data_IF_806722841910
#
_entry.id   IF_806722841910
#
_cell.length_a   1.000
_cell.length_b   1.000
_cell.length_c   1.000
_cell.angle_alpha   90.00
_cell.angle_beta   90.00
_cell.angle_gamma   90.00
#
_symmetry.space_group_name_H-M   'P 1'
#
loop_
_entity.id
_entity.type
_entity.pdbx_description
1 polymer ?
#
# COMPACT_ATOMS: atom_id res chain seq x y z
N UNK A 1 8.47 10.61 11.30
CA UNK A 1 9.73 11.54 10.90
C UNK A 1 10.79 10.92 12.11
N UNK A 2 11.62 10.88 11.42
CA UNK A 2 13.17 10.58 12.77
C UNK A 2 13.24 12.08 13.41
N UNK A 3 13.95 12.52 14.20
CA UNK A 3 14.62 13.49 14.65
C UNK A 3 15.90 13.36 14.28
N UNK A 4 16.82 14.11 13.53
CA UNK A 4 18.32 14.15 13.55
C UNK A 4 18.63 14.97 14.92
N UNK A 5 17.76 15.29 15.53
CA UNK A 5 18.35 16.32 16.98
C UNK A 5 18.52 15.76 18.01
N UNK A 6 17.81 14.28 18.26
CA UNK A 6 17.37 13.14 18.88
C UNK A 6 18.82 11.96 19.07
N UNK A 7 19.33 12.43 19.89
CA UNK A 7 20.69 11.01 20.40
C UNK A 7 19.63 9.77 20.80
N UNK A 8 20.02 8.81 19.74
CA UNK A 8 19.55 6.91 20.13
C UNK A 8 20.78 6.01 20.33
N UNK A 9 21.00 5.12 21.35
CA UNK A 9 21.56 4.11 21.31
C UNK A 9 21.67 3.18 20.10
N UNK A 10 20.32 2.82 19.56
CA UNK A 10 20.74 1.89 18.46
C UNK A 10 19.20 2.98 17.04
N UNK A 11 19.49 2.74 15.72
CA UNK A 11 18.52 2.87 14.88
C UNK A 11 18.49 1.80 13.88
N UNK A 12 16.94 1.84 13.40
CA UNK A 12 16.96 0.61 12.28
C UNK A 12 16.36 1.08 11.11
N UNK A 13 17.17 1.08 9.82
CA UNK A 13 16.48 1.54 8.59
C UNK A 13 16.21 0.55 7.49
N UNK A 14 15.42 0.12 8.09
CA UNK A 14 14.42 -0.68 6.91
C UNK A 14 14.58 -0.42 5.50
N UNK A 15 14.48 -1.33 4.52
CA UNK A 15 14.65 -1.51 2.78
C UNK A 15 15.61 -0.28 2.19
N UNK A 16 16.90 -0.46 3.07
CA UNK A 16 18.14 0.27 2.59
C UNK A 16 17.98 0.53 1.20
N UNK A 17 17.88 -0.36 0.37
CA UNK A 17 17.44 0.22 -1.26
C UNK A 17 16.82 1.10 -1.89
N UNK A 18 15.82 1.08 -1.09
CA UNK A 18 14.96 2.63 -1.11
C UNK A 18 15.63 4.17 -1.41
N UNK A 19 16.95 3.92 -0.71
CA UNK A 19 17.51 5.16 -1.36
C UNK A 19 18.19 5.59 -2.86
N UNK A 20 18.06 4.58 -3.42
CA UNK A 20 18.00 5.11 -4.43
C UNK A 20 17.00 5.08 -5.67
N UNK A 21 15.60 4.76 -4.62
CA UNK A 21 14.48 5.37 -5.34
C UNK A 21 14.19 7.06 -5.41
N UNK A 22 14.01 7.16 -7.20
CA UNK A 22 13.69 8.64 -7.65
C UNK A 22 12.66 9.27 -6.95
N UNK A 23 12.13 8.75 -5.69
CA UNK A 23 10.92 9.93 -5.32
C UNK A 23 11.04 10.00 -3.92
N UNK A 24 11.59 8.74 -3.33
CA UNK A 24 11.62 8.73 -1.83
C UNK A 24 12.82 8.48 -1.25
N UNK A 25 13.80 8.22 -1.98
CA UNK A 25 15.40 8.09 -1.91
C UNK A 25 15.76 9.02 -0.45
N UNK A 26 15.50 10.57 -0.83
CA UNK A 26 15.42 11.38 0.09
C UNK A 26 15.62 11.07 1.68
N UNK A 27 14.81 10.27 1.51
CA UNK A 27 14.34 10.19 3.11
C UNK A 27 15.43 9.00 3.88
N UNK A 28 15.54 7.95 2.91
CA UNK A 28 16.75 7.35 3.44
C UNK A 28 18.13 7.46 3.02
N UNK A 29 18.11 8.58 2.49
CA UNK A 29 20.13 9.38 2.10
C UNK A 29 19.79 10.22 3.42
N UNK A 30 18.60 10.52 3.94
CA UNK A 30 18.68 11.76 5.36
C UNK A 30 19.09 10.97 6.24
N UNK A 31 18.06 9.66 6.72
CA UNK A 31 18.24 8.77 7.62
C UNK A 31 19.78 8.32 7.84
N UNK A 32 20.83 7.58 6.94
CA UNK A 32 21.74 7.52 6.92
C UNK A 32 22.91 7.94 7.47
N UNK A 33 22.80 9.19 6.74
CA UNK A 33 23.53 10.40 7.11
C UNK A 33 23.20 11.53 7.73
N UNK A 34 22.11 10.84 8.25
CA UNK A 34 21.92 12.28 9.35
C UNK A 34 21.41 11.46 10.77
N UNK A 35 20.90 10.32 11.17
CA UNK A 35 20.58 10.15 12.31
C UNK A 35 21.75 9.94 12.86
N UNK A 36 21.94 10.88 14.56
CA UNK A 36 22.82 10.49 15.67
C UNK A 36 22.48 9.34 16.60
N UNK A 37 22.57 8.25 15.90
CA UNK A 37 22.76 6.99 16.81
C UNK A 37 24.31 6.49 16.82
N UNK A 38 24.49 5.59 18.32
CA UNK A 38 26.02 4.96 18.05
C UNK A 38 25.58 3.40 17.31
N UNK A 39 24.71 3.20 17.11
CA UNK A 39 24.44 1.39 15.92
C UNK A 39 23.49 2.34 15.26
N UNK A 40 23.45 2.12 13.87
CA UNK A 40 22.56 1.80 12.83
C UNK A 40 22.82 0.86 12.23
N UNK A 41 21.96 -0.01 12.66
CA UNK A 41 21.37 -1.15 11.33
C UNK A 41 20.60 -0.80 10.22
N UNK A 42 21.43 -1.53 8.89
CA UNK A 42 20.69 -1.00 7.35
C UNK A 42 20.19 -2.42 7.17
N UNK A 43 18.97 -2.19 6.96
CA UNK A 43 18.49 -3.77 6.04
C UNK A 43 17.64 -3.86 4.81
N UNK A 44 18.09 -4.59 3.94
CA UNK A 44 17.75 -4.65 2.61
C UNK A 44 18.50 -5.43 1.84
N UNK A 45 18.04 -5.36 0.27
CA UNK A 45 19.14 -6.28 -0.46
C UNK A 45 20.63 -5.89 -0.68
N UNK A 46 21.08 -6.99 -0.57
CA UNK A 46 22.80 -7.05 -1.11
C UNK A 46 23.22 -6.16 -2.11
N UNK A 47 22.26 -5.53 -3.11
CA UNK A 47 22.69 -4.67 -4.32
C UNK A 47 22.94 -3.19 -3.48
N UNK A 48 22.18 -2.95 -2.53
CA UNK A 48 22.80 -2.03 -1.57
C UNK A 48 23.75 -1.09 -1.05
N UNK A 49 24.43 -2.52 -0.80
CA UNK A 49 25.71 -2.56 -0.23
C UNK A 49 26.65 -2.28 -0.69
N UNK A 50 27.02 -1.73 -1.88
CA UNK A 50 28.10 -1.59 -2.86
C UNK A 50 28.55 0.23 -2.57
N UNK A 51 26.83 0.77 -2.58
CA UNK A 51 26.33 2.22 -2.66
C UNK A 51 26.53 2.96 -1.35
N UNK A 52 26.34 1.87 -0.35
CA UNK A 52 26.39 2.33 1.19
C UNK A 52 27.56 2.38 1.08
N UNK A 53 28.58 1.27 1.19
CA UNK A 53 29.89 1.52 1.66
C UNK A 53 30.64 2.72 1.07
N UNK A 54 30.62 3.06 -0.33
CA UNK A 54 30.67 4.61 -0.81
C UNK A 54 30.38 5.60 -0.44
N UNK A 55 29.16 5.78 -0.27
CA UNK A 55 28.58 7.16 0.81
C UNK A 55 29.02 7.28 2.00
N UNK A 56 29.09 6.05 2.54
CA UNK A 56 30.16 6.23 4.16
C UNK A 56 31.63 6.04 3.91
N UNK A 57 32.23 5.46 3.34
CA UNK A 57 33.61 5.47 3.08
C UNK A 57 34.25 7.15 3.77
N UNK A 58 33.44 8.35 3.65
CA UNK A 58 33.96 9.90 3.95
C UNK A 58 33.21 9.78 5.49
N UNK A 59 33.34 9.49 5.76
CA UNK A 59 32.01 9.60 7.39
C UNK A 59 33.18 9.45 8.50
N UNK A 60 33.90 8.03 8.29
CA UNK A 60 34.76 6.92 9.25
C UNK A 60 34.20 6.52 9.94
N UNK A 61 33.00 5.61 9.56
CA UNK A 61 32.05 4.96 10.54
C UNK A 61 32.78 3.69 9.92
N UNK A 62 32.24 2.44 10.83
CA UNK A 62 32.72 1.44 10.67
C UNK A 62 31.79 0.60 9.90
N UNK A 63 31.54 -0.55 8.90
CA UNK A 63 30.47 -0.84 8.47
C UNK A 63 30.80 -2.57 8.53
N UNK A 64 29.84 -3.23 9.03
CA UNK A 64 29.85 -4.20 9.55
C UNK A 64 28.85 -4.97 8.34
N UNK A 65 29.15 -5.94 7.75
CA UNK A 65 27.78 -6.57 6.72
C UNK A 65 28.18 -7.96 6.72
N UNK A 66 26.64 -8.30 7.73
CA UNK A 66 26.11 -9.19 7.71
C UNK A 66 25.39 -9.97 6.27
N UNK A 67 25.02 -10.87 5.70
CA UNK A 67 24.74 -11.80 5.06
C UNK A 67 23.73 -12.64 5.11
N UNK A 68 22.28 -12.59 4.93
CA UNK A 68 21.22 -13.80 4.85
C UNK A 68 20.73 -14.43 3.97
N UNK A 69 21.01 -15.49 3.66
CA UNK A 69 20.26 -16.79 3.47
C UNK A 69 18.41 -16.57 3.19
N UNK A 70 17.83 -17.32 2.70
CA UNK A 70 16.33 -17.58 2.51
C UNK A 70 16.10 -18.27 3.95
N UNK A 71 15.42 -18.11 5.14
CA UNK A 71 14.93 -19.32 5.95
C UNK A 71 14.01 -20.68 5.30
N UNK A 72 13.71 -20.65 4.21
CA UNK A 72 13.10 -21.60 3.30
C UNK A 72 12.96 -21.64 1.74
N UNK A 73 12.80 -22.56 1.02
CA UNK A 73 13.28 -22.47 -0.25
C UNK A 73 12.26 -21.83 -1.48
N UNK A 74 12.60 -21.04 -1.85
CA UNK A 74 11.52 -20.64 -2.98
C UNK A 74 11.82 -21.45 -4.37
N UNK A 75 10.74 -21.92 -5.05
CA UNK A 75 10.50 -22.86 -6.40
C UNK A 75 9.93 -22.30 -7.18
N UNK A 76 10.20 -21.96 -8.86
CA UNK A 76 9.57 -21.61 -9.55
C UNK A 76 8.99 -23.01 -10.25
N UNK A 77 7.56 -22.95 -10.48
CA UNK A 77 7.11 -23.89 -11.19
C UNK A 77 7.54 -24.19 -13.01
N UNK A 78 7.42 -25.53 -13.28
CA UNK A 78 7.73 -25.94 -14.64
C UNK A 78 6.87 -25.54 -15.68
N UNK A 79 5.56 -24.72 -15.52
CA UNK A 79 4.34 -24.80 -16.03
C UNK A 79 3.38 -23.56 -15.31
N UNK A 80 3.30 -22.65 -16.46
CA UNK A 80 2.04 -21.89 -15.77
C UNK A 80 1.18 -22.23 -15.47
N UNK A 81 0.02 -21.45 -14.95
CA UNK A 81 -1.47 -22.10 -15.09
C UNK A 81 -1.71 -22.32 -16.57
N UNK A 82 -1.52 -21.76 -17.58
CA UNK A 82 -1.75 -21.88 -18.98
C UNK A 82 -3.35 -20.85 -19.30
N UNK A 83 -3.48 -20.46 -18.50
CA UNK A 83 -4.80 -18.72 -18.45
C UNK A 83 -5.80 -19.59 -17.49
N UNK A 84 -5.65 -21.01 -16.93
CA UNK A 84 -6.99 -21.97 -16.61
C UNK A 84 -7.06 -21.74 -15.17
N UNK A 85 -7.78 -20.37 -14.40
CA UNK A 85 -8.29 -20.06 -13.24
C UNK A 85 -8.58 -21.93 -12.65
N UNK A 86 -8.77 -22.89 -12.98
CA UNK A 86 -9.90 -23.43 -12.37
C UNK A 86 -8.41 -24.38 -11.58
N UNK A 87 -6.95 -23.71 -12.13
CA UNK A 87 -5.91 -24.29 -11.38
C UNK A 87 -5.52 -23.64 -10.08
N UNK A 88 -6.23 -22.55 -9.50
CA UNK A 88 -5.79 -21.74 -8.59
C UNK A 88 -6.50 -22.41 -7.10
N UNK A 89 -5.71 -22.51 -6.33
CA UNK A 89 -5.85 -23.59 -4.89
C UNK A 89 -5.95 -22.25 -3.98
N UNK A 90 -6.50 -22.77 -2.52
CA UNK A 90 -6.49 -22.76 -1.40
C UNK A 90 -4.68 -22.16 -0.85
N UNK A 91 -4.75 -21.14 -0.55
CA UNK A 91 -3.00 -20.69 -0.02
C UNK A 91 -2.37 -19.75 -1.25
N UNK A 92 -3.30 -19.60 -2.27
CA UNK A 92 -2.73 -19.26 -3.78
C UNK A 92 -3.14 -17.43 -3.40
N UNK A 93 -1.98 -16.62 -3.98
CA UNK A 93 -1.72 -15.62 -4.46
C UNK A 93 -1.67 -14.86 -5.35
N UNK A 94 -2.90 -14.21 -6.49
CA UNK A 94 -2.58 -13.79 -7.59
C UNK A 94 -2.42 -12.49 -7.86
N UNK A 95 -1.74 -12.34 -8.50
CA UNK A 95 -0.79 -10.61 -8.15
C UNK A 95 -1.49 -10.21 -9.58
N UNK A 96 -1.57 -9.17 -9.64
CA UNK A 96 -2.14 -8.41 -10.37
C UNK A 96 -1.94 -6.65 -10.43
N UNK A 97 -1.65 -5.63 -11.57
CA UNK A 97 -1.14 -4.76 -11.58
C UNK A 97 -2.17 -3.16 -11.74
N UNK A 98 -3.37 -3.69 -11.75
CA UNK A 98 -5.18 -3.08 -12.02
C UNK A 98 -5.39 -3.01 -11.40
N UNK A 99 -6.20 -2.56 -11.01
CA UNK A 99 -7.75 -2.21 -9.88
C UNK A 99 -8.23 -2.90 -10.05
N UNK A 100 -8.83 -2.92 -11.84
CA UNK A 100 -9.87 -3.28 -12.49
C UNK A 100 -9.42 -5.28 -12.69
N UNK A 101 -8.04 -5.29 -12.93
CA UNK A 101 -7.83 -6.82 -13.59
C UNK A 101 -8.14 -7.48 -11.82
N UNK A 102 -7.83 -6.94 -10.86
CA UNK A 102 -8.10 -7.33 -9.11
C UNK A 102 -9.42 -8.25 -9.40
N UNK A 103 -10.51 -6.84 -9.41
CA UNK A 103 -11.48 -7.25 -9.56
C UNK A 103 -12.61 -8.07 -10.70
N UNK A 104 -11.78 -8.06 -11.45
CA UNK A 104 -11.83 -9.10 -12.71
C UNK A 104 -11.63 -10.13 -12.56
N UNK A 105 -10.22 -10.91 -12.03
CA UNK A 105 -10.03 -11.57 -11.38
C UNK A 105 -10.50 -12.43 -10.18
N UNK A 106 -11.24 -11.76 -9.09
CA UNK A 106 -12.34 -11.88 -8.25
C UNK A 106 -12.92 -12.53 -8.89
N UNK A 107 -14.11 -12.19 -9.77
CA UNK A 107 -15.05 -12.79 -10.18
C UNK A 107 -14.80 -13.69 -10.98
N UNK A 108 -13.84 -13.59 -11.72
CA UNK A 108 -13.33 -15.43 -12.55
C UNK A 108 -13.25 -16.27 -11.39
N UNK A 109 -12.06 -16.00 -10.85
CA UNK A 109 -12.07 -17.30 -9.88
C UNK A 109 -12.59 -17.65 -8.76
N UNK A 110 -13.75 -16.71 -8.03
CA UNK A 110 -14.59 -17.13 -7.49
C UNK A 110 -15.70 -18.02 -8.23
N UNK A 111 -16.38 -17.56 -9.46
CA UNK A 111 -16.79 -18.17 -10.45
C UNK A 111 -16.34 -19.56 -10.96
N UNK A 112 -15.01 -19.44 -11.15
CA UNK A 112 -14.86 -21.02 -11.35
C UNK A 112 -14.14 -21.85 -10.60
N UNK A 113 -13.82 -21.74 -9.78
CA UNK A 113 -13.30 -22.70 -8.46
C UNK A 113 -14.18 -22.53 -7.32
N UNK A 114 -14.98 -21.65 -6.89
CA UNK A 114 -15.87 -21.09 -5.47
C UNK A 114 -14.97 -20.88 -4.53
N UNK A 115 -13.62 -20.98 -4.91
CA UNK A 115 -13.16 -20.30 -3.50
C UNK A 115 -13.35 -19.13 -3.20
N UNK A 116 -13.22 -18.50 -2.31
CA UNK A 116 -13.48 -16.78 -1.86
C UNK A 116 -11.97 -16.02 -1.81
N UNK A 117 -12.36 -15.14 -1.90
CA UNK A 117 -10.57 -14.39 -2.59
C UNK A 117 -10.96 -12.75 -2.08
N UNK A 118 -9.65 -12.91 -0.98
CA UNK A 118 -9.45 -11.65 -0.35
C UNK A 118 -8.53 -10.15 -1.05
N UNK A 119 -8.86 -9.36 -0.81
CA UNK A 119 -8.21 -8.26 -1.80
C UNK A 119 -7.43 -7.22 -1.13
N UNK A 120 -5.95 -6.92 -1.51
CA UNK A 120 -5.14 -6.28 -0.97
C UNK A 120 -4.38 -5.28 -1.95
N UNK A 121 -4.69 -4.22 -2.55
CA UNK A 121 -4.16 -3.24 -3.25
C UNK A 121 -4.00 -1.43 -2.78
N UNK A 122 -2.79 -1.16 -3.56
CA UNK A 122 -2.19 -0.14 -2.89
C UNK A 122 -3.43 1.05 -2.37
N UNK A 123 -4.42 0.90 -3.09
CA UNK A 123 -5.53 2.34 -2.81
C UNK A 123 -6.66 1.88 -1.75
N UNK A 124 -6.40 0.85 -0.95
CA UNK A 124 -7.17 0.36 0.49
C UNK A 124 -6.36 0.66 1.52
N UNK A 125 -7.22 1.99 2.70
CA UNK A 125 -6.59 1.83 3.73
C UNK A 125 -5.79 0.91 4.36
N UNK A 126 -4.66 0.94 5.43
CA UNK A 126 -3.98 0.07 6.04
C UNK A 126 -4.55 -1.07 6.88
N UNK A 127 -5.79 -0.43 7.30
CA UNK A 127 -6.28 -1.09 8.62
C UNK A 127 -7.42 -2.32 8.07
N UNK A 128 -7.89 -1.69 6.50
CA UNK A 128 -8.74 -2.58 5.63
C UNK A 128 -8.07 -3.38 5.29
N UNK A 129 -6.67 -3.30 4.57
CA UNK A 129 -5.53 -3.96 4.10
C UNK A 129 -5.25 -5.36 5.23
N UNK A 130 -5.20 -4.87 6.57
CA UNK A 130 -4.47 -5.49 7.27
C UNK A 130 -5.83 -6.33 7.90
N UNK A 131 -7.05 -6.49 7.98
CA UNK A 131 -7.96 -7.21 8.27
C UNK A 131 -8.38 -8.35 6.89
N UNK A 132 -8.36 -7.70 5.60
CA UNK A 132 -8.14 -8.45 4.31
C UNK A 132 -7.14 -9.75 4.72
N UNK A 133 -5.82 -9.18 5.21
CA UNK A 133 -4.82 -10.17 5.30
C UNK A 133 -5.08 -11.11 6.72
N UNK A 134 -5.98 -10.83 7.94
CA UNK A 134 -6.15 -11.59 8.60
C UNK A 134 -6.97 -12.40 8.32
N UNK A 135 -8.15 -12.11 7.32
CA UNK A 135 -9.13 -13.09 6.24
C UNK A 135 -8.52 -14.16 5.71
N UNK A 136 -7.29 -13.83 5.30
CA UNK A 136 -6.26 -14.68 4.18
C UNK A 136 -5.73 -15.82 5.41
N UNK A 137 -5.46 -15.00 6.10
CA UNK A 137 -4.50 -16.01 6.95
C UNK A 137 -5.07 -17.00 7.68
N UNK A 138 -6.04 -16.76 8.51
CA UNK A 138 -6.80 -17.78 9.44
C UNK A 138 -7.60 -18.71 8.68
N UNK A 139 -7.65 -20.21 9.27
CA UNK A 139 -7.56 -21.30 8.56
C UNK A 139 -9.41 -21.52 8.32
N UNK A 140 -10.01 -21.23 9.10
CA UNK A 140 -11.14 -21.05 9.45
C UNK A 140 -12.22 -20.09 8.61
N UNK A 141 -11.46 -18.90 8.56
CA UNK A 141 -12.05 -17.96 7.45
C UNK A 141 -12.26 -18.51 6.57
N UNK A 142 -13.64 -17.98 5.57
CA UNK A 142 -14.32 -18.47 4.19
C UNK A 142 -13.00 -17.96 3.13
N UNK A 143 -12.44 -17.25 3.29
CA UNK A 143 -10.97 -16.94 2.26
C UNK A 143 -9.72 -17.86 2.39
N UNK A 144 -9.96 -18.51 0.87
CA UNK A 144 -8.58 -19.37 0.15
C UNK A 144 -7.54 -19.23 -0.34
N UNK A 145 -8.10 -17.30 -1.36
CA UNK A 145 -7.43 -16.87 -2.32
C UNK A 145 -6.97 -15.30 -1.63
N UNK A 146 -5.73 -15.21 -2.38
CA UNK A 146 -5.52 -13.68 -1.97
C UNK A 146 -5.57 -12.86 -3.40
N UNK A 147 -5.66 -11.79 -3.56
CA UNK A 147 -5.52 -10.89 -4.67
C UNK A 147 -5.16 -9.84 -4.28
N UNK A 148 -3.98 -9.32 -5.19
CA UNK A 148 -3.54 -8.72 -4.75
C UNK A 148 -2.23 -7.41 -5.81
N UNK A 149 -1.71 -6.15 -5.41
CA UNK A 149 -0.70 -5.45 -6.24
C UNK A 149 0.30 -5.84 -5.75
N UNK A 150 1.24 -5.30 -5.95
CA UNK A 150 2.67 -4.86 -5.64
C UNK A 150 2.20 -4.63 -4.35
N UNK A 151 1.41 -3.86 -3.58
CA UNK A 151 1.15 -3.64 -1.87
C UNK A 151 1.41 -4.61 -0.75
N UNK A 152 1.21 -6.45 -2.05
CA UNK A 152 1.87 -7.15 -1.15
C UNK A 152 3.05 -7.58 -0.02
N UNK A 153 3.93 -6.87 -1.35
CA UNK A 153 5.12 -6.93 -1.27
C UNK A 153 6.07 -6.29 -0.14
N UNK A 154 5.19 -5.51 0.45
CA UNK A 154 5.88 -5.10 1.98
C UNK A 154 4.34 -4.81 3.13
N UNK A 155 4.78 -4.59 4.09
CA UNK A 155 4.47 -4.53 5.12
C UNK A 155 3.09 -5.05 5.83
N UNK A 156 3.13 -6.39 5.01
CA UNK A 156 1.79 -7.39 6.04
C UNK A 156 2.58 -8.76 5.93
N UNK A 157 2.08 -9.34 6.84
CA UNK A 157 2.20 -10.53 7.19
C UNK A 157 1.50 -11.65 6.71
N UNK A 158 1.54 -12.45 5.46
CA UNK A 158 1.00 -13.41 5.07
C UNK A 158 1.04 -14.76 4.59
N UNK A 159 0.46 -15.24 4.79
CA UNK A 159 0.46 -17.26 4.65
C UNK A 159 0.21 -17.48 3.35
N UNK A 160 1.00 -16.96 2.34
CA UNK A 160 1.03 -17.38 0.80
C UNK A 160 2.05 -18.75 0.62
N UNK A 161 1.14 -19.70 0.05
CA UNK A 161 2.32 -20.92 -0.16
C UNK A 161 2.26 -20.73 -1.68
N UNK A 162 1.60 -19.66 -2.61
CA UNK A 162 2.43 -20.26 -3.86
C UNK A 162 1.66 -18.26 -5.01
N UNK A 163 2.35 -17.82 -5.00
CA UNK A 163 2.16 -16.54 -5.67
C UNK A 163 2.20 -16.78 -7.35
N UNK A 164 1.30 -16.60 -7.99
CA UNK A 164 0.86 -16.83 -9.76
C UNK A 164 0.79 -15.11 -10.03
N UNK A 165 1.46 -14.84 -11.01
CA UNK A 165 1.52 -13.44 -11.72
C UNK A 165 0.70 -13.50 -12.60
N UNK A 166 -0.10 -12.55 -12.92
CA UNK A 166 -1.24 -12.12 -13.78
C UNK A 166 -0.47 -11.84 -14.83
N UNK A 167 0.65 -11.11 -14.87
CA UNK A 167 1.41 -10.24 -16.08
C UNK A 167 2.95 -9.94 -15.41
N UNK A 168 3.26 -9.64 -16.00
CA UNK A 168 4.65 -9.17 -15.71
C UNK A 168 5.00 -7.91 -16.14
N UNK A 169 4.16 -6.74 -16.61
CA UNK A 169 4.31 -5.78 -16.83
C UNK A 169 3.13 -4.91 -15.79
N UNK A 170 3.78 -3.86 -15.73
CA UNK A 170 2.59 -2.45 -15.09
C UNK A 170 2.72 -1.24 -15.86
N UNK A 171 1.35 -0.50 -15.53
CA UNK A 171 1.43 0.77 -15.91
C UNK A 171 2.34 1.93 -15.01
N UNK A 172 2.88 2.55 -15.43
CA UNK A 172 3.54 3.41 -14.59
C UNK A 172 3.51 4.71 -14.56
N UNK A 173 1.84 5.10 -14.47
CA UNK A 173 1.53 6.61 -14.71
C UNK A 173 1.97 6.92 -16.49
N UNK A 174 2.91 6.32 -17.37
CA UNK A 174 3.31 7.45 -18.54
C UNK A 174 3.04 6.14 -19.81
N UNK A 175 3.93 4.94 -19.60
CA UNK A 175 3.63 3.81 -20.88
C UNK A 175 3.37 2.35 -19.05
N UNK A 176 3.23 1.28 -20.48
CA UNK A 176 3.03 0.15 -19.97
C UNK A 176 4.84 -0.23 -19.99
N UNK A 177 5.46 -0.68 -18.44
CA UNK A 177 6.66 -1.17 -18.57
C UNK A 177 6.79 -2.70 -18.23
N UNK A 178 8.17 -3.67 -18.09
CA UNK A 178 8.25 -4.29 -17.43
C UNK A 178 8.36 -4.22 -15.99
N UNK A 179 8.30 -5.10 -14.85
CA UNK A 179 8.66 -5.29 -13.53
C UNK A 179 10.25 -5.25 -13.44
N UNK A 180 10.85 -4.47 -12.73
CA UNK A 180 11.98 -5.04 -12.43
C UNK A 180 12.59 -6.54 -11.68
N UNK A 181 13.46 -6.81 -11.96
CA UNK A 181 14.25 -8.07 -11.08
C UNK A 181 13.17 -7.93 -9.55
N UNK A 182 14.18 -6.95 -9.27
CA UNK A 182 13.72 -6.80 -7.41
C UNK A 182 12.28 -6.45 -7.61
N UNK A 183 11.64 -5.73 -8.18
CA UNK A 183 9.74 -6.10 -8.11
C UNK A 183 9.20 -7.20 -8.13
N UNK A 184 10.19 -8.04 -9.12
CA UNK A 184 9.53 -9.45 -8.95
C UNK A 184 10.28 -10.17 -8.08
N UNK A 185 11.31 -10.90 -7.48
CA UNK A 185 12.01 -11.13 -6.47
C UNK A 185 11.26 -10.62 -5.08
N UNK A 186 10.81 -9.44 -5.08
CA UNK A 186 10.32 -8.83 -3.66
C UNK A 186 8.95 -9.79 -3.34
N UNK A 187 8.14 -9.59 -4.60
CA UNK A 187 6.76 -9.93 -4.68
C UNK A 187 6.49 -11.70 -4.37
N UNK A 188 7.67 -12.40 -5.36
CA UNK A 188 7.57 -13.79 -5.53
C UNK A 188 8.43 -14.25 -4.04
N UNK A 189 9.07 -13.46 -3.50
CA UNK A 189 9.76 -13.83 -1.58
C UNK A 189 8.70 -13.91 -1.17
N UNK A 190 7.71 -13.56 -1.00
CA UNK A 190 6.18 -13.43 0.25
C UNK A 190 5.86 -14.80 -0.29
N UNK A 191 5.54 -15.99 -1.18
CA UNK A 191 5.20 -16.52 -0.60
C UNK A 191 6.56 -17.97 0.26
N UNK A 192 5.52 -19.01 0.63
CA UNK A 192 6.11 -19.99 1.89
C UNK A 192 7.15 -19.30 2.56
N UNK A 193 6.97 -17.92 3.45
CA UNK A 193 7.51 -17.38 5.12
C UNK A 193 7.65 -18.75 5.55
N UNK A 194 9.07 -18.40 6.42
CA UNK A 194 9.24 -19.37 7.35
C UNK A 194 8.49 -19.73 8.96
N UNK A 195 7.96 -20.62 9.10
CA UNK A 195 7.09 -20.63 10.63
C UNK A 195 5.76 -20.46 10.49
N UNK A 196 5.12 -20.02 8.53
CA UNK A 196 4.16 -19.49 8.34
C UNK A 196 3.33 -20.82 8.25
N UNK A 197 3.67 -21.95 7.69
CA UNK A 197 2.77 -23.01 6.79
C UNK A 197 2.80 -24.09 7.81
N UNK A 198 3.44 -24.56 9.01
CA UNK A 198 3.79 -25.46 10.00
C UNK A 198 4.73 -26.75 9.41
N UNK A 199 4.86 -27.10 7.90
CA UNK A 199 5.98 -27.23 6.96
C UNK A 199 6.84 -26.68 6.53
N UNK A 200 8.18 -26.90 6.40
CA UNK A 200 9.05 -26.06 5.71
C UNK A 200 9.17 -26.91 4.32
N UNK A 201 8.29 -26.58 3.77
CA UNK A 201 7.65 -27.27 2.27
C UNK A 201 8.91 -26.19 1.10
N UNK A 202 8.56 -24.88 1.58
CA UNK A 202 8.61 -23.97 0.77
C UNK A 202 7.89 -23.12 -0.25
N UNK A 203 8.10 -22.33 -0.52
CA UNK A 203 7.37 -21.46 -1.45
C UNK A 203 7.60 -21.93 -3.12
N UNK A 204 6.61 -21.76 -4.11
CA UNK A 204 5.89 -21.61 -5.30
C UNK A 204 5.79 -20.61 -5.97
N UNK A 205 6.36 -19.94 -7.37
CA UNK A 205 6.13 -18.97 -7.86
C UNK A 205 5.71 -19.41 -9.16
N UNK A 206 4.33 -19.03 -10.05
CA UNK A 206 4.50 -19.54 -11.00
C UNK A 206 3.55 -17.84 -11.73
N UNK A 207 3.57 -18.00 -13.29
CA UNK A 207 2.30 -17.06 -13.72
C UNK A 207 0.99 -17.70 -14.21
N UNK A 208 0.13 -16.73 -14.59
CA UNK A 208 -0.90 -17.16 -14.96
C UNK A 208 -0.70 -17.77 -16.97
N UNK A 209 -0.12 -16.81 -17.34
CA UNK A 209 -0.32 -17.23 -18.94
C UNK A 209 2.02 -17.99 -19.25
N UNK A 210 2.14 -18.51 -20.20
CA UNK A 210 3.00 -18.92 -20.64
C UNK A 210 4.18 -17.64 -21.12
N UNK A 211 3.51 -16.81 -21.07
CA UNK A 211 4.48 -15.55 -21.86
C UNK A 211 5.32 -15.35 -20.71
N UNK A 212 4.56 -15.03 -19.64
CA UNK A 212 5.55 -14.36 -18.29
C UNK A 212 6.17 -15.25 -17.53
N UNK A 213 5.87 -16.73 -17.76
CA UNK A 213 6.72 -17.56 -16.65
C UNK A 213 8.49 -17.47 -16.83
N UNK A 214 8.51 -16.86 -18.00
CA UNK A 214 10.21 -17.05 -18.72
C UNK A 214 10.78 -16.00 -18.51
N UNK A 215 10.27 -14.62 -17.64
CA UNK A 215 10.33 -13.30 -17.22
C UNK A 215 10.67 -13.91 -15.35
N UNK A 216 9.61 -14.36 -14.98
CA UNK A 216 9.18 -14.45 -13.50
C UNK A 216 10.81 -15.41 -13.27
N UNK A 217 10.71 -16.61 -13.92
CA UNK A 217 11.87 -17.82 -13.59
C UNK A 217 13.34 -17.03 -13.89
N UNK A 218 13.74 -16.13 -14.67
CA UNK A 218 15.04 -15.38 -15.01
C UNK A 218 15.13 -14.64 -13.74
N UNK A 219 13.90 -13.62 -13.07
CA UNK A 219 14.25 -13.38 -12.23
C UNK A 219 14.39 -13.54 -11.22
N UNK A 220 13.59 -14.96 -10.54
CA UNK A 220 13.68 -15.86 -9.04
C UNK A 220 15.00 -16.40 -9.30
N UNK A 221 15.75 -16.96 -10.48
CA UNK A 221 16.51 -17.80 -10.27
C UNK A 221 17.49 -16.91 -10.50
N UNK A 222 18.20 -15.82 -11.57
CA UNK A 222 18.82 -15.09 -11.36
C UNK A 222 19.45 -14.73 -10.12
N UNK A 223 20.80 -14.72 -9.69
CA UNK A 223 21.87 -14.70 -8.86
C UNK A 223 22.50 -12.99 -8.91
N UNK A 224 21.86 -12.49 -9.92
CA UNK A 224 22.22 -11.07 -9.94
C UNK A 224 21.80 -10.33 -8.84
N UNK A 225 22.00 -8.97 -8.26
CA UNK A 225 21.53 -8.30 -7.08
C UNK A 225 21.52 -7.10 -7.89
N UNK A 226 20.25 -6.58 -8.59
CA UNK A 226 20.41 -5.32 -8.98
C UNK A 226 21.01 -4.44 -8.50
N UNK A 227 22.11 -3.37 -8.69
CA UNK A 227 22.94 -2.20 -7.86
C UNK A 227 22.75 -1.54 -7.55
N UNK A 228 22.13 -0.99 -6.93
CA UNK A 228 21.66 0.59 -6.72
C UNK A 228 22.81 1.49 -6.65
N UNK A 229 22.66 2.00 -7.69
CA UNK A 229 23.91 2.91 -8.22
C UNK A 229 23.92 4.34 -8.14
N UNK A 230 22.99 5.13 -7.34
CA UNK A 230 22.96 6.69 -6.68
C UNK A 230 22.15 6.38 -5.66
N UNK A 231 22.56 7.34 -4.43
CA UNK A 231 21.52 7.76 -3.38
C UNK A 231 20.97 9.12 -3.92
N UNK A 232 19.80 9.34 -3.61
CA UNK A 232 19.04 10.46 -3.94
C UNK A 232 19.38 11.67 -2.95
N UNK A 233 19.20 12.42 -3.28
CA UNK A 233 19.68 13.28 -2.16
C UNK A 233 18.17 14.24 -1.77
N UNK A 234 18.26 14.46 -0.22
CA UNK A 234 16.81 15.25 0.34
C UNK A 234 16.59 15.97 0.49
N UNK A 235 15.36 17.21 -0.20
CA UNK A 235 15.00 18.16 -0.88
C UNK A 235 15.13 19.04 1.03
N UNK A 236 16.08 19.82 1.15
CA UNK A 236 16.22 20.53 2.51
C UNK A 236 15.47 22.06 2.00
N UNK A 237 14.47 22.16 2.63
CA UNK A 237 14.24 23.25 3.10
C UNK A 237 15.19 24.80 3.22
N UNK A 238 16.43 24.58 4.16
CA UNK A 238 17.40 24.95 4.13
C UNK A 238 18.09 25.86 2.59
N UNK A 239 18.49 24.85 1.75
CA UNK A 239 18.81 24.81 0.74
C UNK A 239 17.82 25.73 -0.21
N UNK A 240 16.73 25.36 -0.43
CA UNK A 240 15.59 26.19 -0.94
C UNK A 240 15.77 27.56 -0.69
N UNK A 241 16.13 27.87 0.51
CA UNK A 241 15.77 29.45 1.40
C UNK A 241 16.93 30.33 0.69
N UNK A 242 18.16 29.17 0.57
CA UNK A 242 19.36 30.57 0.11
C UNK A 242 19.28 30.39 -1.78
N UNK A 243 18.38 29.56 -2.00
CA UNK A 243 18.27 29.49 -3.79
C UNK A 243 17.27 30.64 -3.87
N UNK A 244 16.67 30.77 -3.09
CA UNK A 244 15.46 31.73 -3.02
C UNK A 244 15.98 33.63 -2.80
N UNK A 245 17.22 33.24 -2.01
CA UNK A 245 17.03 34.66 -1.92
C UNK A 245 18.46 35.26 -3.11
N UNK A 246 18.78 34.54 -3.75
CA UNK A 246 19.41 34.64 -4.92
C UNK A 246 18.04 34.60 -6.51
N UNK A 247 17.21 34.64 -6.65
CA UNK A 247 16.09 34.59 -7.66
C UNK A 247 15.62 36.28 -7.50
N UNK A 248 15.54 36.23 -8.75
CA UNK A 248 14.77 36.96 -8.85
C UNK A 248 13.22 37.88 -8.00
N UNK A 249 13.37 38.47 -7.49
CA UNK A 249 11.39 38.91 -6.98
C UNK A 249 10.71 38.80 -8.07
N UNK A 250 9.47 37.73 -7.64
CA UNK A 250 8.36 37.14 -8.06
C UNK A 250 8.64 36.00 -9.38
N UNK A 251 9.74 35.68 -9.15
CA UNK A 251 9.98 33.85 -9.65
C UNK A 251 9.15 33.20 -8.87
N UNK A 252 8.89 32.59 -9.93
CA UNK A 252 7.86 31.14 -9.41
C UNK A 252 8.92 29.94 -8.46
N UNK A 253 8.04 29.54 -7.91
CA UNK A 253 8.49 28.13 -6.91
C UNK A 253 9.47 26.85 -7.81
N UNK A 254 8.84 26.90 -9.25
CA UNK A 254 9.50 26.00 -10.31
C UNK A 254 11.34 26.58 -10.40
N UNK A 255 11.83 27.96 -10.36
CA UNK A 255 12.67 28.28 -10.27
C UNK A 255 13.86 27.70 -9.51
N UNK A 256 13.39 27.45 -8.48
CA UNK A 256 14.35 27.16 -7.79
C UNK A 256 14.61 26.14 -8.19
N UNK A 257 13.82 24.82 -8.38
CA UNK A 257 14.46 23.32 -9.26
C UNK A 257 15.19 23.89 -10.28
N UNK A 258 15.07 24.77 -11.28
CA UNK A 258 15.90 25.04 -12.02
C UNK A 258 17.16 25.73 -11.86
N UNK A 259 17.60 26.68 -11.01
CA UNK A 259 18.61 26.75 -10.32
C UNK A 259 19.18 25.44 -9.91
N UNK A 260 18.33 24.36 -9.53
CA UNK A 260 19.32 23.95 -8.23
C UNK A 260 19.58 22.33 -9.42
N UNK A 261 18.94 22.29 -10.64
CA UNK A 261 19.04 21.25 -11.68
C UNK A 261 20.84 22.00 -12.14
N UNK A 262 20.96 23.06 -13.00
CA UNK A 262 21.75 24.13 -12.92
C UNK A 262 22.92 23.87 -12.51
N UNK A 263 23.06 24.81 -11.42
CA UNK A 263 23.95 24.81 -10.58
C UNK A 263 24.33 23.20 -9.79
N UNK A 264 23.82 22.10 -9.75
CA UNK A 264 24.51 20.99 -8.90
C UNK A 264 25.32 20.26 -9.05
N UNK A 265 26.33 20.39 -8.10
CA UNK A 265 27.77 19.68 -8.22
C UNK A 265 27.62 18.31 -7.46
N UNK A 266 27.05 17.15 -7.82
CA UNK A 266 27.23 15.60 -7.28
C UNK A 266 28.83 14.91 -7.29
N UNK A 267 28.71 14.03 -6.62
CA UNK A 267 29.70 13.00 -6.79
C UNK A 267 28.68 11.76 -7.66
N UNK A 268 29.41 11.29 -8.26
CA UNK A 268 29.07 9.59 -8.91
C UNK A 268 27.87 9.62 -8.49
N UNK A 269 28.09 8.88 -7.28
CA UNK A 269 26.88 7.83 -6.38
C UNK A 269 26.13 8.91 -5.59
N UNK A 270 26.11 10.22 -5.91
CA UNK A 270 24.07 10.91 -5.58
C UNK A 270 23.63 11.27 -7.01
N UNK A 271 22.36 11.60 -7.19
CA UNK A 271 21.51 12.35 -7.82
C UNK A 271 20.36 13.10 -6.75
N UNK A 272 20.25 14.24 -7.63
CA UNK A 272 18.35 14.86 -7.08
C UNK A 272 17.59 13.86 -7.39
N UNK A 273 16.53 14.06 -6.82
CA UNK A 273 15.38 13.69 -7.17
C UNK A 273 15.19 13.43 -8.54
N UNK A 274 13.86 13.08 -8.86
CA UNK A 274 13.42 13.19 -10.26
C UNK A 274 12.29 14.12 -10.28
N UNK A 275 12.82 15.26 -11.27
CA UNK A 275 11.76 16.83 -11.24
C UNK A 275 10.28 16.14 -12.13
N UNK A 276 10.70 15.20 -12.62
CA UNK A 276 9.22 14.94 -13.25
C UNK A 276 8.11 14.89 -12.51
N UNK A 277 8.59 14.45 -10.74
CA UNK A 277 7.77 13.43 -10.03
C UNK A 277 7.04 14.45 -9.54
N UNK A 278 7.95 15.52 -9.44
CA UNK A 278 7.46 16.78 -8.22
C UNK A 278 6.78 18.10 -9.26
N UNK A 279 7.05 18.08 -10.40
CA UNK A 279 6.20 18.64 -11.45
C UNK A 279 5.12 19.29 -11.65
N UNK A 280 4.18 18.58 -11.16
CA UNK A 280 2.41 18.39 -11.10
C UNK A 280 2.41 19.28 -9.58
N UNK A 281 2.98 19.21 -8.89
CA UNK A 281 3.17 19.28 -7.24
C UNK A 281 3.78 20.99 -7.37
N UNK A 282 4.56 21.50 -8.05
CA UNK A 282 5.35 22.53 -8.40
C UNK A 282 4.47 23.54 -9.32
N UNK A 283 3.62 22.92 -10.01
CA UNK A 283 2.60 23.99 -10.67
C UNK A 283 1.83 24.24 -9.88
N UNK A 284 0.71 23.20 -9.45
CA UNK A 284 0.08 23.66 -8.80
C UNK A 284 0.38 24.78 -7.54
N UNK A 285 1.54 24.44 -6.49
CA UNK A 285 2.44 25.28 -5.54
C UNK A 285 2.33 26.71 -6.16
N UNK A 286 3.03 27.08 -7.65
CA UNK A 286 3.07 28.57 -8.39
C UNK A 286 1.73 28.84 -8.59
N UNK A 287 0.61 28.25 -8.75
CA UNK A 287 -0.72 28.69 -9.30
C UNK A 287 -1.50 29.05 -7.41
N UNK A 288 -1.17 27.80 -6.84
CA UNK A 288 -2.55 28.35 -5.27
C UNK A 288 -1.73 28.99 -4.24
N UNK A 289 0.00 28.88 -4.47
CA UNK A 289 0.23 29.17 -3.00
C UNK A 289 1.18 30.92 -3.32
N UNK A 290 0.29 31.55 -4.38
CA UNK A 290 1.02 33.05 -4.21
C UNK A 290 0.85 34.05 -2.65
N UNK A 291 2.17 34.61 -2.73
CA UNK A 291 1.88 34.97 -1.34
C UNK A 291 2.35 34.63 0.07
N UNK A 292 2.23 32.83 -0.54
CA UNK A 292 2.82 32.46 0.63
C UNK A 292 4.17 32.34 0.90
N UNK A 293 4.89 31.79 2.17
CA UNK A 293 6.07 32.24 2.53
C UNK A 293 6.68 30.63 1.56
N UNK A 294 7.89 30.36 1.93
CA UNK A 294 9.06 29.36 1.22
C UNK A 294 8.52 28.01 2.31
N UNK A 295 8.19 28.10 3.79
CA UNK A 295 8.27 26.94 4.32
C UNK A 295 6.79 26.55 3.87
N UNK A 296 5.74 27.39 3.70
CA UNK A 296 4.19 26.58 3.06
C UNK A 296 4.23 26.31 2.20
N UNK A 297 5.15 26.65 1.23
CA UNK A 297 5.19 25.88 -0.30
C UNK A 297 5.96 24.83 -0.42
N UNK A 298 7.42 24.66 0.64
CA UNK A 298 7.89 23.43 0.49
C UNK A 298 6.79 22.29 1.32
N UNK A 299 6.04 22.78 2.30
CA UNK A 299 4.98 22.22 2.90
C UNK A 299 3.98 21.42 2.21
N UNK A 300 3.97 22.26 1.35
CA UNK A 300 2.99 21.61 0.26
C UNK A 300 3.33 20.48 -0.60
N UNK A 301 4.51 20.45 -0.91
CA UNK A 301 5.10 20.18 -1.95
C UNK A 301 5.29 18.56 -1.09
N UNK A 302 5.83 18.67 0.25
CA UNK A 302 5.97 17.39 0.34
C UNK A 302 4.64 16.99 1.64
N UNK A 303 3.84 17.27 0.56
CA UNK A 303 2.42 16.77 1.04
C UNK A 303 2.07 15.22 0.69
N UNK A 304 1.18 14.22 1.26
CA UNK A 304 1.03 12.96 0.28
C UNK A 304 -0.15 13.30 -0.47
N UNK A 305 0.11 14.35 -1.60
CA UNK A 305 -1.17 14.89 -2.01
C UNK A 305 -0.80 13.82 -3.56
N UNK A 306 -1.81 13.13 -4.77
CA UNK A 306 -0.85 12.65 -5.47
C UNK A 306 -1.88 13.49 -6.73
N UNK A 307 -1.00 14.74 -6.90
CA UNK A 307 -1.38 15.85 -7.82
C UNK A 307 -1.95 15.19 -9.13
N UNK A 308 -1.70 14.02 -10.23
CA UNK A 308 -2.95 13.57 -11.36
C UNK A 308 -3.85 13.21 -10.26
N UNK A 309 -4.26 12.65 -9.82
CA UNK A 309 -5.76 12.51 -8.80
C UNK A 309 -6.75 13.62 -8.75
N UNK A 310 -7.48 13.90 -10.02
CA UNK A 310 -8.10 15.33 -9.97
C UNK A 310 -9.15 15.46 -8.17
N UNK A 311 -9.44 14.04 -7.57
CA UNK A 311 -10.83 15.07 -6.50
C UNK A 311 -9.37 14.86 -5.19
N UNK A 312 -8.38 14.36 -5.00
CA UNK A 312 -7.10 14.52 -4.16
C UNK A 312 -6.76 16.01 -5.01
N UNK A 313 -6.71 16.33 -6.20
CA UNK A 313 -5.87 18.10 -6.25
C UNK A 313 -6.88 19.00 -5.51
N UNK A 314 -8.29 18.77 -6.20
CA UNK A 314 -9.32 19.66 -6.30
C UNK A 314 -9.37 19.64 -3.39
N UNK A 315 -10.07 18.62 -3.55
CA UNK A 315 -9.45 18.79 -2.28
C UNK A 315 -8.69 19.61 -1.37
N UNK A 316 -7.09 19.46 -2.20
CA UNK A 316 -5.74 20.18 -1.99
C UNK A 316 -6.10 21.48 -2.54
N UNK A 317 -7.07 22.00 -3.49
CA UNK A 317 -7.33 23.83 -3.44
C UNK A 317 -8.26 24.18 -2.82
N UNK A 318 -8.86 23.41 -2.31
CA UNK A 318 -9.83 23.73 -1.37
C UNK A 318 -9.22 23.73 -0.14
N UNK A 319 -8.38 23.14 0.66
CA UNK A 319 -7.67 23.29 2.04
C UNK A 319 -6.93 24.35 1.74
N UNK A 320 -6.03 24.73 0.54
CA UNK A 320 -5.11 26.20 0.15
C UNK A 320 -6.37 27.36 0.59
N UNK A 321 -7.57 26.84 -0.30
CA UNK A 321 -8.04 28.46 -0.27
C UNK A 321 -8.88 28.82 0.73
N UNK A 322 -9.46 27.95 1.41
CA UNK A 322 -9.80 28.06 3.17
C UNK A 322 -8.44 28.81 4.21
N UNK A 323 -7.55 28.14 4.01
CA UNK A 323 -6.47 28.41 4.87
C UNK A 323 -5.84 29.54 4.28
N UNK A 324 -5.78 30.23 3.11
CA UNK A 324 -5.66 31.57 2.66
C UNK A 324 -6.63 32.80 2.80
N UNK A 325 -7.46 32.29 2.78
CA UNK A 325 -9.13 33.28 3.04
C UNK A 325 -9.40 33.08 4.69
N UNK A 326 -9.57 32.25 5.02
CA UNK A 326 -10.52 32.24 6.19
C UNK A 326 -9.20 31.67 7.74
N UNK A 327 -7.77 31.30 7.64
CA UNK A 327 -6.91 31.37 8.24
C UNK A 327 -7.59 29.49 9.20
N UNK A 328 -8.80 28.63 8.42
CA UNK A 328 -9.17 27.95 9.12
C UNK A 328 -9.41 27.06 8.22
N UNK A 329 -9.00 25.52 7.86
CA UNK A 329 -9.64 24.85 7.13
C UNK A 329 -10.85 23.27 7.63
N UNK A 330 -12.00 23.54 7.33
CA UNK A 330 -12.82 22.54 7.53
C UNK A 330 -13.29 21.95 6.81
N UNK A 331 -13.25 20.24 7.65
CA UNK A 331 -13.25 18.91 6.40
C UNK A 331 -13.92 18.95 5.69
N UNK A 332 -15.10 18.99 6.47
CA UNK A 332 -16.62 18.74 6.26
C UNK A 332 -17.23 19.75 5.13
N UNK A 333 -16.81 21.04 4.97
CA UNK A 333 -17.30 22.01 3.86
C UNK A 333 -16.63 21.65 2.70
N UNK A 334 -15.12 21.39 2.82
CA UNK A 334 -14.47 21.04 1.73
C UNK A 334 -15.23 19.57 1.23
N UNK A 335 -15.01 18.50 1.99
CA UNK A 335 -15.78 17.44 1.30
C UNK A 335 -17.39 17.58 0.93
N UNK A 336 -17.98 18.25 1.34
CA UNK A 336 -19.78 18.49 0.96
C UNK A 336 -19.32 19.44 -0.59
N UNK A 337 -18.51 19.84 -0.93
CA UNK A 337 -18.35 21.00 -2.13
C UNK A 337 -17.93 19.88 -3.03
N UNK A 338 -17.53 19.22 -2.70
CA UNK A 338 -16.51 17.82 -3.52
C UNK A 338 -17.42 16.53 -3.68
N UNK A 339 -19.07 16.78 -2.86
CA UNK A 339 -19.86 15.37 -2.27
C UNK A 339 -18.88 14.36 -2.59
N UNK A 340 -18.36 14.36 -1.41
CA UNK A 340 -17.55 13.30 -1.39
C UNK A 340 -18.36 12.55 -0.20
N UNK A 341 -19.19 13.17 0.84
CA UNK A 341 -19.78 12.85 1.66
C UNK A 341 -20.89 11.93 1.56
N UNK A 342 -21.40 12.15 0.05
CA UNK A 342 -22.44 11.44 -0.02
C UNK A 342 -22.60 9.89 -0.88
N UNK A 343 -20.92 9.56 -0.15
CA UNK A 343 -21.13 8.12 -0.46
C UNK A 343 -20.90 7.53 0.48
N UNK A 344 -20.61 8.21 1.61
CA UNK A 344 -20.36 7.98 3.00
C UNK A 344 -21.53 7.66 3.72
N UNK A 345 -22.96 8.51 3.70
CA UNK A 345 -24.40 8.87 4.03
C UNK A 345 -24.93 7.71 3.58
N UNK A 346 -24.33 7.66 2.18
CA UNK A 346 -25.28 5.74 1.45
C UNK A 346 -24.51 4.95 1.75
N UNK A 347 -23.67 4.76 2.26
CA UNK A 347 -23.23 3.61 2.46
C UNK A 347 -23.68 3.62 4.53
N UNK A 348 -23.88 3.98 4.96
CA UNK A 348 -24.81 4.32 5.97
C UNK A 348 -25.56 3.88 6.18
N UNK A 349 -26.30 4.48 5.75
CA UNK A 349 -27.88 4.11 5.55
C UNK A 349 -28.14 2.83 5.02
N UNK A 350 -27.44 2.11 3.89
CA UNK A 350 -27.23 0.97 3.22
C UNK A 350 -27.01 -0.41 4.33
N UNK A 351 -25.95 -0.08 5.28
CA UNK A 351 -25.24 -0.55 6.27
C UNK A 351 -26.54 -0.59 7.36
N UNK A 352 -26.81 0.23 7.61
CA UNK A 352 -27.85 0.12 9.03
C UNK A 352 -29.54 -0.44 7.96
N UNK A 353 -29.89 -0.37 6.70
CA UNK A 353 -30.83 -0.77 6.76
C UNK A 353 -31.06 -2.40 6.70
N UNK A 354 -29.87 -3.36 6.99
CA UNK A 354 -29.90 -4.93 7.20
C UNK A 354 -30.40 -5.32 5.83
N UNK A 355 -31.38 -4.98 4.78
CA UNK A 355 -31.52 -5.96 3.78
C UNK A 355 -31.28 -5.93 2.63
N UNK A 356 -30.69 -7.10 2.53
CA UNK A 356 -30.65 -7.62 0.80
C UNK A 356 -30.24 -7.48 -0.05
N UNK A 357 -29.26 -5.79 -0.24
CA UNK A 357 -29.07 -5.18 -1.28
C UNK A 357 -28.24 -6.29 -2.34
N UNK A 358 -28.75 -6.35 -2.94
CA UNK A 358 -28.19 -6.93 -4.36
C UNK A 358 -26.64 -6.41 -4.96
N UNK A 359 -25.66 -7.17 -5.08
CA UNK A 359 -24.78 -6.70 -6.17
C UNK A 359 -24.85 -5.49 -7.33
N UNK A 360 -24.49 -4.39 -6.87
CA UNK A 360 -25.37 -3.43 -7.67
C UNK A 360 -24.03 -2.69 -8.12
N UNK A 361 -23.98 -1.87 -9.51
CA UNK A 361 -22.62 -0.74 -9.89
C UNK A 361 -22.46 -0.02 -9.10
N UNK A 362 -24.09 0.55 -8.65
CA UNK A 362 -23.59 1.09 -7.22
C UNK A 362 -23.01 0.95 -6.02
N UNK A 363 -22.68 -0.31 -5.83
CA UNK A 363 -21.22 -0.21 -4.55
C UNK A 363 -19.96 0.00 -5.07
N UNK A 364 -19.74 -0.41 -6.42
CA UNK A 364 -18.38 -0.56 -6.94
C UNK A 364 -18.17 1.14 -7.30
N UNK A 365 -19.00 2.11 -7.52
CA UNK A 365 -19.05 3.61 -7.79
C UNK A 365 -18.80 3.82 -6.11
N UNK A 366 -19.33 3.74 -5.47
CA UNK A 366 -19.93 4.24 -4.15
C UNK A 366 -17.99 3.65 -3.54
N UNK A 367 -17.27 2.46 -3.91
CA UNK A 367 -16.29 1.95 -3.38
C UNK A 367 -15.12 2.93 -3.65
N UNK A 368 -15.22 3.64 -5.23
CA UNK A 368 -14.58 4.69 -5.22
C UNK A 368 -14.66 5.71 -4.91
N UNK A 369 -15.05 6.34 -4.45
CA UNK A 369 -15.77 7.55 -4.01
C UNK A 369 -15.63 7.50 -2.19
N UNK A 370 -15.45 6.14 -1.96
CA UNK A 370 -15.08 5.99 -0.32
C UNK A 370 -13.58 5.70 -0.04
N UNK A 371 -12.79 5.25 -1.22
CA UNK A 371 -11.31 5.65 -1.54
C UNK A 371 -10.62 6.80 -1.89
N UNK A 372 -11.32 7.85 -2.42
CA UNK A 372 -11.19 8.65 -2.99
C UNK A 372 -11.24 9.99 -1.55
N UNK A 373 -12.17 9.48 -0.94
CA UNK A 373 -12.97 10.26 0.39
C UNK A 373 -12.13 10.13 1.66
N UNK A 374 -11.60 8.79 2.36
CA UNK A 374 -10.69 8.40 2.84
C UNK A 374 -9.17 8.90 2.77
N UNK A 375 -8.62 9.41 1.15
CA UNK A 375 -7.27 9.72 0.89
C UNK A 375 -7.41 11.44 1.34
N UNK A 376 -8.49 12.10 0.68
CA UNK A 376 -8.84 13.28 1.29
C UNK A 376 -8.33 13.80 2.61
N UNK A 377 -9.58 12.56 3.73
CA UNK A 377 -9.00 12.82 5.30
C UNK A 377 -7.98 12.48 5.52
N UNK A 378 -7.22 11.16 5.10
CA UNK A 378 -5.46 10.96 4.99
C UNK A 378 -4.62 12.78 5.10
N UNK A 379 -4.88 12.95 3.33
CA UNK A 379 -4.48 14.79 3.50
C UNK A 379 -4.74 15.60 4.64
N UNK A 380 -5.72 15.52 4.97
CA UNK A 380 -6.25 16.62 5.82
C UNK A 380 -5.29 16.25 7.49
N UNK A 381 -5.29 14.91 7.72
CA UNK A 381 -4.86 14.73 9.25
C UNK A 381 -3.17 14.70 8.79
N UNK A 382 -2.52 14.66 8.02
CA UNK A 382 -1.39 14.76 7.51
C UNK A 382 -1.20 16.75 7.74
N UNK A 383 -2.02 17.47 7.45
CA UNK A 383 -1.64 18.63 7.62
C UNK A 383 -1.94 19.10 9.08
N UNK A 384 -3.01 18.58 9.58
CA UNK A 384 -3.47 18.58 11.25
C UNK A 384 -2.28 18.42 12.04
N UNK A 385 -0.91 17.33 11.92
CA UNK A 385 -0.11 17.00 12.24
C UNK A 385 0.68 18.16 12.23
N UNK A 386 0.95 19.16 11.27
CA UNK A 386 1.84 19.68 11.43
C UNK A 386 1.12 21.81 11.47
N UNK A 387 -0.23 21.87 11.28
CA UNK A 387 -1.23 23.14 11.75
C UNK A 387 -2.25 22.68 12.33
N UNK A 388 -1.82 22.44 13.71
CA UNK A 388 -3.26 21.71 14.49
C UNK A 388 -4.35 22.69 14.71
N UNK A 389 -3.55 24.32 14.32
CA UNK A 389 -4.75 25.15 14.60
C UNK A 389 -5.65 25.62 13.60
N UNK A 390 -4.68 25.54 12.79
CA UNK A 390 -5.53 25.47 11.18
C UNK A 390 -6.38 24.90 10.81
N UNK A 391 -5.79 23.50 10.98
CA UNK A 391 -6.45 22.27 10.58
C UNK A 391 -7.39 21.35 11.56
N UNK A 392 -7.98 22.47 12.23
CA UNK A 392 -7.92 21.73 13.82
C UNK A 392 -9.15 20.36 14.02
N UNK A 393 -9.81 20.26 13.03
CA UNK A 393 -11.28 18.98 12.94
C UNK A 393 -10.64 18.06 13.46
N UNK A 394 -9.60 17.43 14.05
CA UNK A 394 -8.89 16.14 14.58
C UNK A 394 -10.03 14.93 14.63
N UNK A 395 -10.83 15.91 15.85
CA UNK A 395 -11.79 14.55 16.38
C UNK A 395 -12.74 13.60 14.60
N UNK A 396 -13.13 14.60 14.24
CA UNK A 396 -14.59 14.67 13.02
C UNK A 396 -13.31 14.14 12.07
N UNK A 397 -12.57 14.39 11.76
CA UNK A 397 -11.38 13.45 10.87
C UNK A 397 -11.24 12.16 11.05
N UNK A 398 -11.04 11.65 12.31
CA UNK A 398 -10.72 10.37 13.16
C UNK A 398 -12.53 9.68 12.98
N UNK A 399 -13.27 10.44 13.16
CA UNK A 399 -14.40 9.45 12.72
C UNK A 399 -14.62 9.26 11.38
N UNK A 400 -14.59 10.41 10.68
CA UNK A 400 -15.10 10.20 9.47
C UNK A 400 -13.93 9.27 8.62
N UNK A 401 -12.32 8.99 8.88
CA UNK A 401 -11.40 7.84 8.93
C UNK A 401 -12.32 6.53 8.80
N UNK A 402 -12.85 6.45 10.29
CA UNK A 402 -13.49 4.94 10.95
C UNK A 402 -14.07 4.45 10.23
N UNK A 403 -15.55 5.98 9.81
CA UNK A 403 -16.74 5.36 8.88
C UNK A 403 -16.55 4.79 7.70
N UNK A 404 -15.46 5.67 7.19
CA UNK A 404 -15.31 5.10 5.92
C UNK A 404 -14.74 3.94 5.53
N UNK A 405 -13.52 3.48 6.63
CA UNK A 405 -13.00 2.53 6.52
C UNK A 405 -13.77 1.29 6.57
N UNK A 406 -14.73 1.05 7.66
CA UNK A 406 -15.98 0.75 8.16
C UNK A 406 -16.99 0.11 6.87
N UNK A 407 -17.08 1.15 5.59
CA UNK A 407 -18.08 1.02 4.96
C UNK A 407 -17.13 0.89 3.73
N UNK A 408 -15.95 0.81 3.42
CA UNK A 408 -15.06 0.26 2.37
C UNK A 408 -15.27 -1.45 2.54
N UNK A 409 -14.81 -1.81 3.88
CA UNK A 409 -14.96 -3.31 4.26
C UNK A 409 -15.90 -3.74 3.42
N UNK A 410 -17.45 -2.99 4.41
CA UNK A 410 -18.91 -3.69 4.01
C UNK A 410 -18.78 -3.51 2.57
N UNK A 411 -18.09 -3.10 1.49
CA UNK A 411 -18.58 -2.90 -0.01
C UNK A 411 -17.80 -3.97 -0.52
N UNK A 412 -16.52 -3.87 0.42
CA UNK A 412 -15.78 -5.33 -0.46
C UNK A 412 -15.91 -6.71 -0.25
N UNK A 413 -17.34 -7.19 1.18
CA UNK A 413 -17.52 -8.18 1.13
C UNK A 413 -18.83 -8.25 0.32
N UNK A 414 -19.92 -7.16 0.16
CA UNK A 414 -20.95 -7.36 -1.26
C UNK A 414 -20.52 -7.65 -2.21
N UNK A 415 -19.16 -7.14 -2.32
CA UNK A 415 -18.73 -7.57 -3.96
C UNK A 415 -18.60 -9.10 -4.19
N UNK A 416 -19.17 -9.85 -3.32
CA UNK A 416 -19.31 -11.07 -3.20
C UNK A 416 -20.30 -11.92 -3.74
N UNK A 417 -20.47 -12.79 -4.12
CA UNK A 417 -21.56 -13.85 -4.31
C UNK A 417 -22.13 -14.05 -3.19
N UNK A 418 -23.29 -13.81 -2.17
CA UNK A 418 -23.90 -14.89 -1.14
C UNK A 418 -24.22 -16.32 -2.10
N UNK A 419 -23.22 -17.02 -1.57
CA UNK A 419 -23.83 -18.52 -1.54
C UNK A 419 -24.24 -18.84 -0.04
N UNK A 420 -25.83 -18.90 -0.35
CA UNK A 420 -27.07 -19.60 0.47
C UNK A 420 -26.11 -19.67 1.80
N UNK A 421 -26.80 -19.07 2.65
CA UNK A 421 -26.55 -19.48 4.68
C UNK A 421 -27.10 -21.13 4.12
N UNK A 422 -26.31 -22.07 4.17
CA UNK A 422 -26.98 -23.24 4.22
C UNK A 422 -26.19 -24.08 5.62
N UNK A 423 -25.20 -23.73 6.64
CA UNK A 423 -24.64 -24.44 7.76
C UNK A 423 -24.63 -23.65 8.66
N UNK A 424 -25.92 -23.14 8.67
CA UNK A 424 -26.60 -22.63 10.08
C UNK A 424 -27.70 -23.30 11.07
N UNK A 425 -28.73 -23.20 9.96
CA UNK A 425 -29.53 -24.20 10.28
C UNK A 425 -29.96 -26.05 10.13
N UNK A 426 -28.80 -26.35 10.28
CA UNK A 426 -28.14 -28.10 10.20
C UNK A 426 -27.85 -28.46 11.80
N UNK A 427 -27.63 -27.55 12.95
CA UNK A 427 -27.33 -27.45 14.35
C UNK A 427 -28.14 -27.24 15.43
N UNK A 428 -29.49 -26.82 14.89
CA UNK A 428 -30.17 -26.97 15.72
C UNK A 428 -31.68 -27.88 15.52
N UNK A 429 -31.46 -29.07 14.77
CA UNK A 429 -32.81 -30.01 14.43
C UNK A 429 -32.30 -30.97 14.85
N UNK A 430 -31.16 -31.49 15.53
CA UNK A 430 -30.90 -33.54 16.50
C UNK A 430 -31.02 -33.06 17.55
N UNK A 431 -32.30 -33.45 18.52
CA UNK A 431 -32.34 -33.97 19.81
C UNK A 431 -34.05 -34.28 19.95
N UNK A 432 -33.63 -35.76 20.13
CA UNK A 432 -35.16 -36.22 21.03
C UNK A 432 -35.85 -36.63 20.09
N UNK A 433 -35.99 -38.14 19.64
CA UNK A 433 -36.26 -39.09 19.52
C UNK A 433 -36.08 -40.45 19.61
N UNK A 434 -35.14 -40.66 21.02
CA UNK A 434 -34.87 -42.19 21.26
C UNK A 434 -36.17 -42.44 22.40
N UNK A 435 -37.43 -43.78 20.84
CA UNK A 435 -37.89 -44.31 21.81
C UNK A 435 -36.79 -45.29 22.37
N UNK A 436 -37.67 -45.66 23.75
CA UNK A 436 -37.40 -46.68 24.53
C UNK A 436 -38.29 -47.35 24.80
N UNK A 437 -37.57 -48.90 23.67
CA UNK A 437 -38.56 -50.09 24.60
C UNK A 437 -38.42 -50.63 25.99
N UNK A 438 -39.93 -49.97 27.12
CA UNK A 438 -39.84 -50.78 27.75
C UNK A 438 -40.53 -52.21 27.98
N UNK A 439 -39.78 -53.05 28.83
CA UNK A 439 -40.05 -54.62 28.51
C UNK A 439 -41.46 -55.27 29.38
N UNK A 440 -42.12 -56.24 29.32
CA UNK A 440 -43.68 -56.08 29.56
C UNK A 440 -43.07 -57.06 31.43
N UNK A 441 -44.08 -56.62 32.22
CA UNK A 441 -44.44 -57.00 33.73
C UNK A 441 -45.80 -58.32 33.73
N UNK A 442 -45.00 -59.04 34.40
CA UNK A 442 -46.47 -60.11 34.56
C UNK A 442 -46.61 -59.59 36.05
N UNK A 443 -47.58 -60.55 36.16
CA UNK A 443 -48.40 -61.08 37.62
C UNK A 443 -49.47 -59.93 38.35
N UNK A 444 -50.30 -60.37 38.07
CA UNK A 444 -51.54 -60.79 39.15
C UNK A 444 -52.63 -61.23 38.66
N UNK A 445 -52.68 -62.50 38.90
CA UNK A 445 -53.73 -63.02 39.68
C UNK A 445 -54.70 -62.94 40.52
N UNK A 446 -56.02 -62.40 39.99
CA UNK A 446 -57.18 -63.82 40.77
C UNK A 446 -57.83 -64.58 39.44
#
# INVERSE_FOLDING_TARGET
>A
MFSTQTSYDVAVVDEIQMLSDPERGGAWTAAVLGLDAKEIHLCGEAGAVPLVQSILENTGDEIIVHRYERLTPLKVARESLKGDLNNIRKGDCVVAFSRSMIFSLKKQIEKATGLRCALVYGRLPPEVRSEQAELFNNPDSPYDVLIGSDAIGMGLNLMIKRIVFETSSKWDGNRQRQLSLSQLKQIAGRAGRYGMHGDNSGGIVTSLYDEDLDVVRRAVESRAVPVAKRAILPSAVEMFGKLEQQLRPGSGFAALFDVQYAAARLQPNYALPNRTQVEDAIRAIDMLCEGQTLAERVRVLLSPVPWRDEVAAAAMQRFLYMYREESHVRLKSACAELNLLDALERAKTMRAAADGVQRSAATTEMLVSLESLYRVVMIYMWFNMRLPIIFSEREEAVRIKQECEASIEWCLERTERRVRRSLRDRDLGKSASADIEVPPTVKTAE
#
